data_IF_691022772927
#
_entry.id   IF_691022772927
#
_cell.length_a   1.000
_cell.length_b   1.000
_cell.length_c   1.000
_cell.angle_alpha   90.00
_cell.angle_beta   90.00
_cell.angle_gamma   90.00
#
_symmetry.space_group_name_H-M   'P 1'
#
loop_
_entity.id
_entity.type
_entity.pdbx_description
1 polymer ?
#
# COMPACT_ATOMS: atom_id res chain seq x y z
N UNK A 1 -9.43 -2.96 20.33
CA UNK A 1 -8.02 -3.13 20.48
C UNK A 1 -8.05 -3.73 19.03
N UNK A 2 -8.87 -4.65 19.06
CA UNK A 2 -8.37 -6.17 17.71
C UNK A 2 -9.05 -5.75 16.86
N UNK A 3 -9.90 -5.06 16.71
CA UNK A 3 -10.85 -4.53 15.54
C UNK A 3 -9.87 -3.97 14.54
N UNK A 4 -9.42 -2.62 15.44
CA UNK A 4 -8.55 -1.90 15.08
C UNK A 4 -7.35 -1.96 14.18
N UNK A 5 -6.54 -2.92 15.12
CA UNK A 5 -5.26 -3.59 14.68
C UNK A 5 -5.40 -4.36 13.07
N UNK A 6 -6.39 -5.40 13.10
CA UNK A 6 -6.81 -6.21 12.62
C UNK A 6 -7.22 -5.18 11.06
N UNK A 7 -7.93 -4.24 10.55
CA UNK A 7 -8.15 -3.50 9.95
C UNK A 7 -7.30 -2.56 9.49
N UNK A 8 -6.04 -2.30 10.36
CA UNK A 8 -4.51 -1.87 9.85
C UNK A 8 -3.59 -2.54 9.15
N UNK A 9 -3.66 -3.77 9.76
CA UNK A 9 -2.86 -5.17 8.49
C UNK A 9 -3.62 -5.49 7.53
N UNK A 10 -4.64 -5.26 7.60
CA UNK A 10 -5.80 -5.93 6.12
C UNK A 10 -5.76 -4.53 5.46
N UNK A 11 -5.14 -3.30 5.23
CA UNK A 11 -4.79 -1.76 4.92
C UNK A 11 -3.64 -2.06 4.17
N UNK A 12 -2.50 -2.51 5.04
CA UNK A 12 -1.05 -2.71 4.64
C UNK A 12 -1.33 -3.45 3.98
N UNK A 13 -1.65 -5.10 4.37
CA UNK A 13 -1.52 -5.98 2.92
C UNK A 13 -2.11 -5.69 1.75
N UNK A 14 -3.27 -5.06 1.60
CA UNK A 14 -3.89 -4.31 0.30
C UNK A 14 -2.71 -3.34 0.12
N UNK A 15 -2.46 -2.79 0.42
CA UNK A 15 -1.70 -1.88 -0.41
C UNK A 15 -0.15 -2.83 -1.12
N UNK A 16 0.38 -3.23 -0.01
CA UNK A 16 1.59 -4.42 -0.67
C UNK A 16 1.20 -4.83 -2.16
N UNK A 17 -0.22 -5.53 -2.04
CA UNK A 17 -0.48 -6.78 -3.11
C UNK A 17 -0.80 -5.45 -4.38
N UNK A 18 -1.55 -4.73 -3.99
CA UNK A 18 -1.88 -3.19 -5.19
C UNK A 18 -0.55 -2.97 -5.95
N UNK A 19 0.71 -2.59 -5.02
CA UNK A 19 1.75 -2.06 -5.30
C UNK A 19 2.77 -3.76 -6.34
N UNK A 20 2.31 -4.92 -5.59
CA UNK A 20 2.99 -5.87 -6.43
C UNK A 20 2.09 -6.40 -7.47
N UNK A 21 1.31 -5.87 -7.80
CA UNK A 21 0.08 -5.79 -9.42
C UNK A 21 0.14 -5.33 -9.94
N UNK A 22 0.37 -3.71 -9.35
CA UNK A 22 1.23 -2.80 -10.54
C UNK A 22 2.14 -2.90 -10.91
N UNK A 23 3.61 -3.11 -10.29
CA UNK A 23 4.52 -3.83 -10.98
C UNK A 23 4.41 -4.64 -11.60
N UNK A 24 3.62 -5.65 -11.66
CA UNK A 24 3.78 -6.57 -12.58
C UNK A 24 2.54 -6.59 -13.93
N UNK A 25 2.04 -5.66 -14.04
CA UNK A 25 1.06 -4.77 -14.94
C UNK A 25 1.59 -4.08 -15.61
N UNK A 26 2.91 -3.33 -14.95
CA UNK A 26 4.16 -1.96 -15.55
C UNK A 26 5.12 -3.48 -16.49
N UNK A 27 5.18 -4.35 -15.61
CA UNK A 27 5.92 -5.32 -16.65
C UNK A 27 5.67 -5.71 -18.16
N UNK A 28 4.28 -6.47 -17.76
CA UNK A 28 3.76 -6.92 -18.78
C UNK A 28 3.51 -5.50 -19.91
N UNK A 29 3.12 -4.32 -19.35
CA UNK A 29 3.22 -3.56 -20.36
C UNK A 29 4.59 -2.94 -21.29
N UNK A 30 5.34 -3.29 -20.37
CA UNK A 30 6.67 -2.78 -21.16
C UNK A 30 7.11 -3.94 -22.04
N UNK A 31 6.86 -5.05 -21.87
CA UNK A 31 7.18 -5.89 -22.84
C UNK A 31 6.11 -6.00 -24.04
N UNK A 32 4.84 -5.69 -23.71
CA UNK A 32 4.08 -5.45 -25.37
C UNK A 32 4.13 -4.09 -25.86
N UNK A 33 5.12 -2.97 -25.32
CA UNK A 33 5.28 -1.55 -25.44
C UNK A 33 6.77 -1.87 -26.33
N UNK A 34 8.03 -2.83 -26.16
CA UNK A 34 8.92 -3.27 -27.04
C UNK A 34 8.40 -3.64 -28.08
N UNK A 35 7.56 -5.05 -27.87
CA UNK A 35 6.74 -5.56 -29.31
C UNK A 35 6.32 -4.27 -30.14
N UNK A 36 5.67 -3.51 -29.93
CA UNK A 36 4.44 -3.08 -30.90
C UNK A 36 5.69 -1.64 -31.38
N UNK A 37 6.55 -1.11 -30.42
CA UNK A 37 7.19 0.10 -30.88
C UNK A 37 6.65 1.28 -29.93
N UNK A 38 5.60 1.48 -29.42
CA UNK A 38 4.80 1.99 -28.09
C UNK A 38 5.70 2.76 -27.19
N UNK A 39 5.47 4.05 -26.41
CA UNK A 39 6.29 4.07 -25.35
C UNK A 39 6.15 3.22 -24.16
N UNK A 40 6.83 2.82 -23.54
CA UNK A 40 6.80 1.86 -22.53
C UNK A 40 6.39 2.85 -21.18
N UNK A 41 6.32 3.85 -21.42
CA UNK A 41 5.89 4.80 -20.44
C UNK A 41 4.22 4.73 -19.88
N UNK A 42 3.83 4.57 -19.07
CA UNK A 42 2.25 4.60 -18.88
C UNK A 42 1.77 4.86 -17.25
N UNK A 43 1.64 6.51 -17.48
CA UNK A 43 1.29 6.98 -16.03
C UNK A 43 0.12 6.63 -15.41
N UNK A 44 -0.85 5.79 -16.13
CA UNK A 44 -1.86 5.09 -14.99
C UNK A 44 -1.95 4.13 -14.35
N UNK A 45 -0.34 3.29 -14.40
CA UNK A 45 0.36 2.33 -13.91
C UNK A 45 0.73 2.64 -12.41
N UNK A 46 2.20 4.03 -13.07
CA UNK A 46 2.13 4.57 -11.79
C UNK A 46 1.88 4.96 -10.97
N UNK A 47 0.18 5.87 -11.46
CA UNK A 47 -0.24 5.83 -10.44
C UNK A 47 -1.12 4.93 -9.12
N UNK A 48 -1.36 3.28 -10.45
CA UNK A 48 -1.31 2.48 -9.38
C UNK A 48 -0.69 1.77 -8.40
N UNK A 49 1.04 1.78 -8.61
CA UNK A 49 2.09 1.67 -8.18
C UNK A 49 1.70 2.47 -6.86
N UNK A 50 1.84 4.34 -6.79
CA UNK A 50 1.61 4.79 -6.39
C UNK A 50 1.14 4.72 -4.80
N UNK A 51 -0.33 4.71 -5.15
CA UNK A 51 -1.79 4.63 -4.59
C UNK A 51 -1.19 3.19 -3.65
N UNK A 52 -0.73 2.05 -4.40
CA UNK A 52 -0.36 0.81 -3.22
C UNK A 52 0.67 1.27 -2.24
N UNK A 53 1.20 1.61 -2.81
CA UNK A 53 2.52 2.33 -1.62
C UNK A 53 1.89 2.84 -0.39
N UNK A 54 0.93 4.11 -1.24
CA UNK A 54 0.49 5.11 -0.40
C UNK A 54 -0.11 4.16 0.72
N UNK A 55 -1.42 3.69 0.23
CA UNK A 55 -2.13 2.21 1.47
C UNK A 55 -1.39 1.34 1.73
N UNK A 56 -0.07 1.09 1.78
CA UNK A 56 0.63 0.72 2.59
C UNK A 56 1.31 1.13 3.78
N UNK A 57 1.74 2.56 3.36
CA UNK A 57 2.59 3.46 4.53
C UNK A 57 1.36 4.30 5.25
N UNK A 58 0.16 3.72 4.66
CA UNK A 58 -1.02 4.23 5.90
C UNK A 58 -1.65 3.39 6.74
N UNK A 59 -1.28 2.23 6.72
CA UNK A 59 -1.60 0.90 7.30
C UNK A 59 -0.52 0.71 8.18
N UNK A 60 0.83 0.66 7.82
CA UNK A 60 1.70 0.77 8.44
C UNK A 60 1.77 1.85 10.10
N UNK A 61 1.43 3.27 9.08
CA UNK A 61 1.45 4.59 10.39
C UNK A 61 0.29 3.69 11.41
N UNK A 62 -0.67 3.24 11.07
CA UNK A 62 -2.03 3.16 11.95
C UNK A 62 -1.48 1.45 12.87
N UNK A 63 -0.84 0.84 12.43
CA UNK A 63 -0.12 -0.11 13.18
C UNK A 63 0.57 0.30 14.58
N UNK A 64 1.90 1.45 13.51
CA UNK A 64 2.63 2.06 14.76
C UNK A 64 1.32 2.60 15.67
N UNK A 65 0.87 3.81 15.91
CA UNK A 65 0.08 4.42 16.04
C UNK A 65 -0.66 3.29 17.55
N UNK A 66 -1.35 2.20 16.81
CA UNK A 66 -2.00 1.18 17.84
C UNK A 66 -0.57 0.60 19.13
N UNK A 67 0.28 0.94 18.63
CA UNK A 67 1.55 0.10 19.47
C UNK A 67 1.98 1.49 20.33
N UNK A 68 2.03 2.21 19.73
CA UNK A 68 2.60 3.20 20.49
C UNK A 68 1.69 4.02 21.40
N UNK A 69 -0.05 4.00 21.22
CA UNK A 69 -0.52 4.65 22.06
C UNK A 69 -0.70 3.90 23.38
N UNK A 70 -0.47 4.70 24.69
CA UNK A 70 -0.28 4.18 25.80
C UNK A 70 -1.80 4.38 26.57
N UNK A 71 -2.73 3.55 27.39
CA UNK A 71 -4.38 3.40 27.70
C UNK A 71 -4.07 4.75 28.54
N UNK A 72 -4.77 5.79 28.18
CA UNK A 72 -4.94 6.69 28.79
C UNK A 72 -5.54 6.78 30.34
N UNK A 73 -6.06 5.56 30.75
CA UNK A 73 -6.67 5.04 31.96
C UNK A 73 -5.81 4.75 32.75
N UNK A 74 -4.30 4.91 32.75
CA UNK A 74 -3.36 5.18 33.79
C UNK A 74 -3.37 6.88 34.35
N UNK A 75 -3.56 7.63 33.62
CA UNK A 75 -3.15 8.82 34.23
C UNK A 75 -4.58 9.50 35.19
N UNK A 76 -5.37 8.59 35.34
CA UNK A 76 -6.87 9.09 35.99
C UNK A 76 -6.71 8.66 37.82
N UNK A 77 -5.19 8.40 38.39
CA UNK A 77 -5.52 8.13 39.71
C UNK A 77 -4.52 9.02 40.54
#
# INVERSE_FOLDING_TARGET
MIMRMTLAVSVLVLGVVVTIAGAFAMYTHAVIADETGISGANPALWMVIFLGVGTALVGMLQIVGAVTDRPESLNSR
#
